data_IF_454367192789
#
_entry.id   IF_454367192789
#
_cell.length_a   1.000
_cell.length_b   1.000
_cell.length_c   1.000
_cell.angle_alpha   90.00
_cell.angle_beta   90.00
_cell.angle_gamma   90.00
#
_symmetry.space_group_name_H-M   'P 1'
#
loop_
_entity.id
_entity.type
_entity.pdbx_description
1 polymer ?
#
# COMPACT_ATOMS: atom_id res chain seq x y z
N UNK A 1 -1.64 2.69 11.60
CA UNK A 1 -2.26 3.37 10.53
C UNK A 1 -1.06 4.21 9.66
N UNK A 2 -0.83 3.91 8.69
CA UNK A 2 0.05 4.46 7.40
C UNK A 2 -0.82 5.27 6.40
N UNK A 3 -0.11 6.42 6.24
CA UNK A 3 -0.63 7.70 5.26
C UNK A 3 -0.97 7.49 3.55
N UNK A 4 -1.52 7.29 3.14
CA UNK A 4 -1.17 7.44 1.96
C UNK A 4 -0.55 8.99 1.42
N UNK A 5 0.28 8.78 0.61
CA UNK A 5 0.95 10.20 0.07
C UNK A 5 1.32 10.19 -1.65
N UNK A 6 1.01 9.19 -2.40
CA UNK A 6 0.69 9.34 -3.38
C UNK A 6 -0.04 8.26 -4.04
N UNK A 7 -1.08 8.76 -4.81
CA UNK A 7 -2.04 8.04 -5.92
C UNK A 7 -1.75 7.68 -7.10
N UNK A 8 -1.88 6.81 -7.79
CA UNK A 8 -1.86 7.27 -9.38
C UNK A 8 -2.74 5.65 -10.10
N UNK A 9 -3.95 6.02 -11.08
CA UNK A 9 -4.31 4.54 -11.52
C UNK A 9 -3.85 4.68 -12.78
N UNK A 10 -3.35 3.66 -12.95
CA UNK A 10 -2.03 3.36 -14.05
C UNK A 10 -3.16 2.98 -15.40
N UNK A 11 -4.10 2.23 -14.52
CA UNK A 11 -5.24 1.87 -15.76
C UNK A 11 -6.18 1.61 -15.33
N UNK A 12 -7.65 1.07 -15.38
CA UNK A 12 -8.77 1.30 -14.96
C UNK A 12 -8.94 0.18 -14.17
N UNK A 13 -8.12 -0.59 -13.90
CA UNK A 13 -7.87 -1.81 -13.03
C UNK A 13 -6.45 -1.52 -12.07
N UNK A 14 -5.63 -1.06 -12.74
CA UNK A 14 -4.37 -1.62 -11.60
C UNK A 14 -3.84 0.36 -10.89
N UNK A 15 -3.96 0.08 -9.89
CA UNK A 15 -3.34 1.22 -9.00
C UNK A 15 -2.13 1.11 -8.88
N UNK A 16 -1.55 2.30 -8.75
CA UNK A 16 -0.16 2.72 -8.13
C UNK A 16 -0.16 3.28 -6.75
N UNK A 17 0.23 3.19 -5.30
CA UNK A 17 0.26 3.35 -3.84
C UNK A 17 1.41 3.77 -3.73
N UNK A 18 1.83 4.98 -2.94
CA UNK A 18 3.15 5.12 -2.16
C UNK A 18 2.21 5.32 -0.49
N UNK A 19 2.48 4.59 0.28
CA UNK A 19 2.55 4.40 1.26
C UNK A 19 3.33 5.26 2.81
N UNK A 20 3.69 6.44 3.47
CA UNK A 20 4.37 6.78 4.39
C UNK A 20 4.45 5.54 5.41
N UNK A 21 5.59 4.87 5.15
CA UNK A 21 6.53 3.55 6.03
C UNK A 21 7.54 3.40 6.70
N UNK A 22 7.97 4.17 7.14
CA UNK A 22 9.60 4.25 7.33
C UNK A 22 10.29 3.37 7.92
N UNK A 23 9.92 2.45 8.37
CA UNK A 23 10.33 1.51 9.66
C UNK A 23 10.65 0.18 8.28
N UNK A 24 9.77 0.19 7.43
CA UNK A 24 9.45 -1.22 6.71
C UNK A 24 10.41 -0.56 5.21
N UNK A 25 10.20 0.63 4.59
CA UNK A 25 11.17 1.11 3.56
C UNK A 25 12.65 0.83 3.89
N UNK A 26 13.51 1.24 5.29
CA UNK A 26 14.40 1.09 6.03
C UNK A 26 14.61 -0.39 5.30
N UNK A 27 13.79 -0.91 5.61
CA UNK A 27 14.27 -2.72 5.56
C UNK A 27 14.09 -3.42 5.03
N UNK A 28 13.41 -2.84 3.63
CA UNK A 28 13.01 -3.70 2.90
C UNK A 28 13.93 -3.96 1.51
N UNK A 29 13.82 -4.95 1.21
CA UNK A 29 14.91 -5.90 0.29
C UNK A 29 13.78 -6.62 -1.02
N UNK A 30 14.11 -6.71 -2.64
CA UNK A 30 13.44 -7.56 -3.38
C UNK A 30 13.05 -8.70 -3.02
N UNK A 31 11.95 -8.49 -3.83
CA UNK A 31 11.21 -9.46 -3.12
C UNK A 31 9.97 -10.10 -2.20
N UNK A 32 10.35 -8.85 -1.30
CA UNK A 32 9.67 -8.96 -0.32
C UNK A 32 8.31 -8.41 -0.08
N UNK A 33 7.43 -8.85 0.48
CA UNK A 33 6.07 -8.24 0.72
C UNK A 33 5.88 -7.68 1.95
N UNK A 34 4.64 -7.05 2.10
CA UNK A 34 3.93 -6.44 3.22
C UNK A 34 2.06 -7.09 3.51
N UNK A 35 1.90 -7.53 4.71
CA UNK A 35 0.47 -7.44 4.90
C UNK A 35 -0.58 -6.18 5.64
N UNK A 36 -1.18 -5.99 4.88
CA UNK A 36 -2.31 -4.76 4.98
C UNK A 36 -3.81 -5.00 5.24
N UNK A 37 -4.40 -4.04 6.26
CA UNK A 37 -5.56 -4.14 6.50
C UNK A 37 -5.81 -2.69 6.15
N UNK A 38 -7.12 -2.54 5.56
CA UNK A 38 -7.20 -1.40 4.95
C UNK A 38 -8.21 -0.33 6.11
N UNK A 39 -9.64 -1.19 6.53
CA UNK A 39 -10.24 -0.71 7.61
C UNK A 39 -10.44 -1.78 8.75
N UNK A 40 -10.87 -1.12 10.10
CA UNK A 40 -10.92 -2.08 11.32
C UNK A 40 -11.54 -3.47 11.47
N UNK A 41 -12.34 -3.61 10.49
CA UNK A 41 -13.15 -5.25 10.25
C UNK A 41 -13.04 -5.69 8.80
N UNK A 42 -11.73 -5.39 8.15
CA UNK A 42 -10.88 -5.87 7.06
C UNK A 42 -10.29 -6.69 6.79
N UNK A 43 -10.33 -7.46 5.63
CA UNK A 43 -9.11 -8.76 5.85
C UNK A 43 -7.78 -8.55 5.73
N UNK A 44 -7.00 -9.33 5.86
CA UNK A 44 -5.59 -8.92 5.44
C UNK A 44 -5.10 -9.80 4.56
N UNK A 45 -4.34 -8.80 3.29
CA UNK A 45 -4.01 -9.38 2.25
C UNK A 45 -2.46 -8.92 1.93
N UNK A 46 -2.11 -9.92 1.60
CA UNK A 46 -0.15 -9.60 1.08
C UNK A 46 -0.36 -8.80 -0.32
N UNK A 47 0.60 -8.12 -0.08
CA UNK A 47 0.95 -6.92 -1.51
C UNK A 47 2.66 -7.38 -1.61
N UNK A 48 3.45 -7.65 -2.75
CA UNK A 48 4.64 -6.94 -3.58
C UNK A 48 4.57 -5.79 -2.80
N UNK A 49 6.09 -5.25 -2.28
CA UNK A 49 6.75 -4.06 -2.18
C UNK A 49 7.46 -3.88 -3.84
N UNK A 50 6.57 -2.75 -4.35
CA UNK A 50 7.42 -2.66 -5.81
C UNK A 50 8.00 -1.91 -5.94
N UNK A 51 8.53 -0.81 -5.27
CA UNK A 51 9.60 -0.04 -4.83
C UNK A 51 9.55 0.38 -3.23
N UNK A 52 10.33 1.44 -2.90
CA UNK A 52 10.96 1.83 -1.33
C UNK A 52 11.91 2.29 -1.60
N UNK A 53 12.08 3.64 -0.91
CA UNK A 53 12.09 4.73 -0.79
C UNK A 53 12.84 5.22 0.52
N UNK A 54 13.99 5.05 1.03
CA UNK A 54 14.62 5.36 2.84
C UNK A 54 14.85 6.69 3.22
N UNK A 55 14.62 7.85 1.78
CA UNK A 55 15.14 9.35 2.72
C UNK A 55 13.85 9.22 2.58
N UNK A 56 13.02 9.61 1.52
CA UNK A 56 11.39 9.77 2.10
C UNK A 56 10.66 8.86 3.05
N UNK A 57 10.96 7.67 3.18
CA UNK A 57 10.41 7.01 4.30
C UNK A 57 9.25 6.21 3.42
N UNK A 58 9.08 6.09 2.33
CA UNK A 58 7.75 5.57 1.81
C UNK A 58 8.04 4.18 0.77
N UNK A 59 6.45 3.89 1.27
CA UNK A 59 6.58 2.33 0.16
C UNK A 59 6.09 1.95 -1.01
N UNK A 60 6.05 1.67 -2.16
CA UNK A 60 5.28 2.25 -3.27
C UNK A 60 4.56 0.58 -3.47
N UNK A 61 3.46 0.34 -3.41
CA UNK A 61 2.37 -0.84 -3.84
C UNK A 61 1.79 -0.73 -4.83
N UNK A 62 1.82 -1.47 -5.97
CA UNK A 62 1.01 -1.71 -7.02
C UNK A 62 0.04 -3.24 -6.64
N UNK A 63 -1.31 -2.76 -7.45
CA UNK A 63 -2.33 -3.43 -7.14
C UNK A 63 -3.24 -3.75 -8.05
N UNK A 64 -3.98 -4.98 -8.41
CA UNK A 64 -4.94 -5.03 -9.88
C UNK A 64 -6.34 -5.31 -8.19
N UNK A 65 -7.56 -3.97 -9.53
CA UNK A 65 -8.69 -4.38 -8.15
C UNK A 65 -9.56 -6.08 -8.96
N UNK A 66 -9.72 -6.31 -8.51
CA UNK A 66 -10.12 -8.04 -8.54
C UNK A 66 -10.89 -8.38 -7.35
N UNK A 67 -11.59 -7.68 -6.55
CA UNK A 67 -12.45 -7.95 -5.41
C UNK A 67 -12.28 -7.02 -4.22
N UNK A 68 -13.37 -7.40 -2.94
CA UNK A 68 -13.71 -6.60 -2.05
C UNK A 68 -12.54 -5.70 -1.39
N UNK A 69 -11.75 -6.29 -0.97
CA UNK A 69 -10.56 -5.50 0.00
C UNK A 69 -9.59 -5.16 -1.15
N UNK A 70 -9.16 -5.17 -2.39
CA UNK A 70 -8.92 -4.30 -3.53
C UNK A 70 -9.69 -3.12 -3.65
N UNK A 71 -10.77 -3.28 -4.27
CA UNK A 71 -12.05 -2.13 -4.52
C UNK A 71 -12.08 -1.11 -3.33
N UNK A 72 -11.84 -1.82 -2.15
CA UNK A 72 -11.75 -0.96 -0.90
C UNK A 72 -10.69 0.22 -0.82
N UNK A 73 -9.47 -0.81 -0.74
CA UNK A 73 -8.28 -0.20 -0.90
C UNK A 73 -8.21 0.73 -2.17
N UNK A 74 -9.02 0.59 -3.16
CA UNK A 74 -8.78 1.70 -4.54
C UNK A 74 -9.59 2.81 -3.73
N UNK A 75 -10.37 2.81 -3.24
CA UNK A 75 -11.12 3.83 -2.79
C UNK A 75 -10.58 4.90 -1.45
N UNK A 76 -9.78 4.35 -1.38
CA UNK A 76 -8.81 5.52 -0.50
C UNK A 76 -7.92 6.59 -1.42
N UNK A 77 -8.03 7.51 -1.36
CA UNK A 77 -7.29 8.49 -1.48
C UNK A 77 -5.95 8.81 -0.62
N UNK A 78 -5.18 9.76 -1.62
CA UNK A 78 -4.34 10.81 -1.13
C UNK A 78 -4.49 11.50 0.20
N UNK A 79 -3.65 11.46 1.04
CA UNK A 79 -4.20 11.99 2.78
C UNK A 79 -4.80 10.91 3.41
N UNK A 80 -5.59 10.30 3.15
CA UNK A 80 -6.44 9.13 3.66
C UNK A 80 -5.07 7.90 4.28
N UNK A 81 -5.58 7.16 5.60
CA UNK A 81 -4.69 6.20 5.87
C UNK A 81 -5.34 4.77 6.18
N UNK A 82 -4.06 3.97 5.66
CA UNK A 82 -4.27 2.39 5.60
C UNK A 82 -4.61 1.69 7.20
N UNK A 83 -5.18 1.38 7.88
CA UNK A 83 -5.55 0.80 9.41
C UNK A 83 -3.94 0.19 9.71
N UNK A 84 -3.53 -1.16 8.98
CA UNK A 84 -2.48 -1.95 9.15
C UNK A 84 -1.74 -2.26 7.79
N UNK A 85 -0.60 -1.66 8.33
CA UNK A 85 0.78 -1.69 6.64
C UNK A 85 1.85 -2.50 7.48
N UNK A 86 2.33 -3.32 7.92
CA UNK A 86 3.28 -4.41 8.15
C UNK A 86 4.06 -5.36 7.88
N UNK A 87 5.49 -5.34 7.90
CA UNK A 87 6.44 -6.17 6.91
C UNK A 87 8.60 -5.66 7.27
#
# INVERSE_FOLDING_TARGET
>A
MNKIVYKENINPTVTLMKVDAPLIAKKAQPGQFIILRVDEDGERIPLTIADYDNQSGTVTIIFQIVGATTEKLNGLNEGDYINDFAG
#
